data_IF_527625829031
#
_entry.id   IF_527625829031
#
_cell.length_a   1.000
_cell.length_b   1.000
_cell.length_c   1.000
_cell.angle_alpha   90.00
_cell.angle_beta   90.00
_cell.angle_gamma   90.00
#
_symmetry.space_group_name_H-M   'P 1'
#
loop_
_entity.id
_entity.type
_entity.pdbx_description
1 polymer ?
#
# COMPACT_ATOMS: atom_id res chain seq x y z
N UNK A 1 35.42 -0.67 -14.04
CA UNK A 1 33.87 -0.64 -14.96
C UNK A 1 32.82 -0.46 -13.53
N UNK A 2 31.87 0.52 -13.52
CA UNK A 2 30.70 0.28 -12.36
C UNK A 2 30.04 -0.74 -12.68
N UNK A 3 29.73 -1.58 -11.68
CA UNK A 3 29.01 -2.64 -11.88
C UNK A 3 27.45 -2.42 -11.86
N UNK A 4 26.40 -2.05 -13.09
CA UNK A 4 25.47 -1.56 -12.79
C UNK A 4 24.54 -2.53 -11.72
N UNK A 5 23.90 -2.13 -10.95
CA UNK A 5 23.38 -3.13 -9.70
C UNK A 5 21.96 -2.95 -10.59
N UNK A 6 21.72 -4.07 -10.17
CA UNK A 6 20.36 -4.93 -11.11
C UNK A 6 19.38 -4.20 -10.95
N UNK A 7 18.49 -3.38 -11.18
CA UNK A 7 17.16 -2.70 -10.53
C UNK A 7 16.50 -3.74 -9.31
N UNK A 8 15.85 -3.17 -8.11
CA UNK A 8 15.10 -4.04 -7.52
C UNK A 8 14.19 -4.49 -7.61
N UNK A 9 14.13 -5.93 -7.09
CA UNK A 9 12.73 -6.62 -7.33
C UNK A 9 11.79 -5.96 -6.90
N UNK A 10 10.82 -6.27 -7.25
CA UNK A 10 8.96 -5.66 -6.39
C UNK A 10 8.60 -5.71 -4.90
N UNK A 11 9.78 -6.38 -4.20
CA UNK A 11 10.10 -6.85 -2.65
C UNK A 11 11.09 -6.73 -2.42
N UNK A 12 11.50 -6.02 -0.73
CA UNK A 12 12.54 -6.09 -0.71
C UNK A 12 12.89 -7.07 -0.04
N UNK A 13 14.12 -7.45 0.60
CA UNK A 13 14.43 -8.79 1.32
C UNK A 13 14.14 -8.02 2.70
N UNK A 14 13.76 -9.65 3.02
CA UNK A 14 13.25 -9.92 4.82
C UNK A 14 14.22 -8.90 5.89
N UNK A 15 15.85 -8.58 5.41
CA UNK A 15 16.66 -7.96 6.04
C UNK A 15 17.28 -6.68 5.73
N UNK A 16 16.24 -6.01 4.42
CA UNK A 16 16.60 -4.69 3.85
C UNK A 16 17.06 -3.78 4.46
N UNK A 17 18.54 -3.52 4.07
CA UNK A 17 19.71 -2.58 5.45
C UNK A 17 19.31 -0.96 4.85
N UNK A 18 18.60 -0.63 4.19
CA UNK A 18 18.41 0.42 3.09
C UNK A 18 17.98 1.39 4.38
N UNK A 19 17.23 1.45 5.19
CA UNK A 19 16.76 2.77 6.25
C UNK A 19 17.18 2.51 7.88
N UNK A 20 18.62 2.79 7.75
CA UNK A 20 19.01 2.85 9.74
C UNK A 20 18.10 2.81 10.73
N UNK A 21 17.17 3.53 10.86
CA UNK A 21 16.07 3.66 11.36
C UNK A 21 15.10 2.79 11.75
N UNK A 22 14.75 2.18 10.70
CA UNK A 22 13.82 1.12 10.58
C UNK A 22 14.31 -0.01 10.36
N UNK A 23 15.30 -0.02 10.39
CA UNK A 23 16.44 -1.63 10.37
C UNK A 23 16.58 -1.82 12.13
N UNK A 24 16.98 -0.50 12.87
CA UNK A 24 16.70 -0.33 14.05
C UNK A 24 15.48 -0.77 15.15
N UNK A 25 14.56 0.16 14.44
CA UNK A 25 12.89 -0.33 14.87
C UNK A 25 12.61 -1.71 15.14
N UNK A 26 12.74 -2.17 13.46
CA UNK A 26 12.76 -3.99 13.11
C UNK A 26 13.12 -4.92 14.13
N UNK A 27 14.69 -4.54 14.42
CA UNK A 27 15.67 -5.30 15.54
C UNK A 27 15.05 -5.15 16.95
N UNK A 28 14.51 -3.90 17.50
CA UNK A 28 13.85 -3.62 18.58
C UNK A 28 11.94 -4.48 18.59
N UNK A 29 11.55 -4.77 17.38
CA UNK A 29 10.78 -5.32 17.27
C UNK A 29 10.52 -7.01 17.41
N UNK A 30 11.42 -7.33 16.73
CA UNK A 30 12.04 -8.30 17.00
C UNK A 30 12.91 -9.29 18.47
N UNK A 31 13.09 -8.17 19.15
CA UNK A 31 13.51 -8.77 20.45
C UNK A 31 11.98 -8.48 21.27
N UNK A 32 11.17 -7.68 21.07
CA UNK A 32 9.84 -7.05 21.85
C UNK A 32 8.72 -8.74 21.56
N UNK A 33 8.76 -8.99 20.37
CA UNK A 33 8.07 -9.76 19.88
C UNK A 33 8.32 -10.65 18.88
N UNK A 34 9.02 -11.86 18.95
CA UNK A 34 9.88 -12.76 18.41
C UNK A 34 9.11 -13.60 17.10
N UNK A 35 7.56 -13.63 17.96
CA UNK A 35 6.69 -14.19 17.15
C UNK A 35 5.86 -13.12 15.56
N UNK A 36 6.13 -11.97 15.97
CA UNK A 36 6.16 -11.19 14.87
C UNK A 36 6.53 -11.48 13.51
N UNK A 37 6.21 -10.95 12.76
CA UNK A 37 6.84 -10.95 11.36
C UNK A 37 7.85 -9.75 11.38
N UNK A 38 7.80 -8.73 11.40
CA UNK A 38 8.87 -8.19 11.99
C UNK A 38 9.67 -8.02 10.73
N UNK A 39 9.31 -8.06 9.22
CA UNK A 39 10.25 -7.46 8.47
C UNK A 39 9.41 -6.23 7.11
N UNK A 40 10.07 -6.11 6.54
CA UNK A 40 9.43 -5.42 5.19
C UNK A 40 7.81 -6.26 5.43
N UNK A 41 6.89 -5.64 4.94
CA UNK A 41 5.97 -5.98 4.45
C UNK A 41 5.27 -6.41 2.85
N UNK A 42 5.02 -7.68 2.67
CA UNK A 42 5.44 -8.44 1.21
C UNK A 42 3.76 -7.16 0.49
N UNK A 43 3.67 -7.15 -0.87
CA UNK A 43 2.89 -7.35 -1.51
C UNK A 43 1.48 -8.42 -1.07
N UNK A 44 0.24 -7.69 -0.92
CA UNK A 44 -0.91 -9.10 -1.15
C UNK A 44 -1.45 -9.27 -2.37
N UNK A 45 -2.09 -10.16 -2.88
CA UNK A 45 -3.14 -10.21 -3.78
C UNK A 45 -2.65 -11.06 -5.27
N UNK A 46 -3.47 -10.61 -6.51
CA UNK A 46 -3.15 -11.11 -7.29
C UNK A 46 -1.92 -10.90 -8.41
N UNK A 47 -0.75 -11.36 -8.81
CA UNK A 47 0.49 -10.73 -9.57
C UNK A 47 -0.07 -10.49 -11.45
N UNK A 48 -1.91 -10.83 -11.60
CA UNK A 48 -2.08 -10.35 -12.81
C UNK A 48 -2.89 -9.42 -12.22
N UNK A 49 -3.12 -8.72 -11.16
CA UNK A 49 -4.33 -7.63 -10.80
C UNK A 49 -4.21 -6.69 -11.58
N UNK A 50 -5.16 -5.96 -12.04
CA UNK A 50 -5.41 -4.51 -12.85
C UNK A 50 -5.65 -3.10 -11.95
N UNK A 51 -5.88 -3.79 -10.90
CA UNK A 51 -6.01 -2.64 -10.00
C UNK A 51 -4.89 -2.77 -8.66
N UNK A 52 -3.57 -1.76 -8.24
CA UNK A 52 -3.44 -1.76 -7.54
C UNK A 52 -3.79 -0.86 -6.59
N UNK A 53 -3.87 -0.94 -5.05
CA UNK A 53 -3.87 0.04 -3.56
C UNK A 53 -2.64 -0.07 -2.88
N UNK A 54 -2.03 1.32 -3.16
CA UNK A 54 -1.25 1.56 -2.10
C UNK A 54 -1.31 2.55 -1.22
N UNK A 55 -0.86 1.70 0.08
CA UNK A 55 -1.03 2.46 1.64
C UNK A 55 0.12 3.49 1.84
N UNK A 56 0.22 3.75 3.29
CA UNK A 56 1.42 4.69 3.64
C UNK A 56 2.87 3.76 3.76
N UNK A 57 2.14 2.90 4.78
CA UNK A 57 3.54 2.01 5.43
C UNK A 57 3.02 0.61 6.22
N UNK A 58 3.74 -0.10 6.71
CA UNK A 58 2.96 -0.91 8.10
C UNK A 58 2.61 -0.39 9.39
N UNK A 59 1.50 -0.56 9.98
CA UNK A 59 1.21 -0.62 11.41
C UNK A 59 1.96 -1.24 12.24
N UNK A 60 2.70 -0.90 13.21
CA UNK A 60 3.79 -1.67 14.49
C UNK A 60 2.62 -2.99 14.72
N UNK A 61 1.52 -2.74 14.99
CA UNK A 61 0.43 -4.27 15.66
C UNK A 61 -0.40 -4.81 14.31
N UNK A 62 -0.24 -3.79 12.98
CA UNK A 62 -0.90 -4.41 11.80
C UNK A 62 0.01 -5.61 11.04
N UNK A 63 0.37 -5.12 9.87
CA UNK A 63 1.41 -5.48 8.61
C UNK A 63 2.83 -5.90 9.48
N UNK A 64 3.44 -5.54 10.64
CA UNK A 64 4.21 -5.66 11.16
C UNK A 64 4.68 -6.92 11.63
N UNK A 65 3.03 -6.92 12.27
CA UNK A 65 2.98 -8.31 13.62
C UNK A 65 2.52 -9.03 12.03
N UNK A 66 2.05 -8.93 11.51
CA UNK A 66 0.92 -10.31 10.39
C UNK A 66 1.77 -10.21 8.77
N UNK A 67 2.61 -9.92 8.87
CA UNK A 67 3.25 -9.77 7.85
C UNK A 67 1.91 -9.35 6.48
N UNK A 68 0.96 -9.49 6.78
CA UNK A 68 0.00 -9.32 4.93
C UNK A 68 -0.54 -7.95 5.25
N UNK A 69 -0.52 -6.58 4.57
CA UNK A 69 -0.65 -5.44 4.41
C UNK A 69 -2.05 -5.21 5.67
N UNK A 70 -1.88 -4.18 5.56
CA UNK A 70 -3.57 -3.54 6.55
C UNK A 70 -4.23 -4.51 7.17
N UNK A 71 -3.58 -6.05 7.90
CA UNK A 71 -3.69 -6.52 8.80
C UNK A 71 -3.98 -6.42 10.13
N UNK A 72 -4.34 -6.54 10.98
CA UNK A 72 -4.75 -6.64 12.12
C UNK A 72 -4.41 -5.33 13.03
N UNK A 73 -4.84 -3.85 11.72
CA UNK A 73 -5.03 -2.30 12.31
C UNK A 73 -6.78 -2.20 12.35
N UNK A 74 -6.91 -1.16 12.41
CA UNK A 74 -8.36 -0.45 12.06
C UNK A 74 -8.53 -0.25 11.14
N UNK A 75 -7.49 0.32 10.06
CA UNK A 75 -7.75 0.64 8.77
C UNK A 75 -8.18 0.01 7.62
N UNK A 76 -7.95 -1.92 8.00
CA UNK A 76 -7.63 -2.86 7.63
C UNK A 76 -9.17 -3.47 7.11
N UNK A 77 -10.18 -3.08 8.80
CA UNK A 77 -11.08 -3.24 8.79
C UNK A 77 -12.29 -2.67 7.88
N UNK A 78 -11.94 -1.39 7.38
CA UNK A 78 -13.13 -0.45 6.48
C UNK A 78 -12.21 -0.95 5.37
N UNK A 79 -10.95 -1.17 4.60
CA UNK A 79 -10.61 -1.44 3.55
C UNK A 79 -11.15 -2.70 2.42
N UNK A 80 -10.88 -4.13 3.90
CA UNK A 80 -11.13 -5.34 3.42
C UNK A 80 -12.62 -5.38 3.33
N UNK A 81 -13.42 -4.93 4.24
CA UNK A 81 -14.83 -4.63 3.72
C UNK A 81 -15.43 -3.99 3.17
N UNK A 82 -14.47 -2.93 2.22
CA UNK A 82 -15.13 -2.55 1.13
C UNK A 82 -14.21 -3.46 -0.14
N UNK A 83 -13.48 -4.16 -0.20
CA UNK A 83 -12.98 -4.84 -0.70
C UNK A 83 -13.45 -5.96 -1.39
N UNK A 84 -14.42 -6.88 -0.52
CA UNK A 84 -15.39 -7.64 -0.29
C UNK A 84 -16.77 -6.95 -0.85
N UNK A 85 -16.90 -5.70 -1.18
CA UNK A 85 -18.58 -5.39 -0.79
C UNK A 85 -18.26 -5.22 -2.63
N UNK A 86 -17.23 -4.18 -2.90
CA UNK A 86 -16.87 -4.20 -4.06
C UNK A 86 -16.32 -5.13 -4.81
N UNK A 87 -16.13 -6.13 -4.72
CA UNK A 87 -15.89 -7.61 -5.38
C UNK A 87 -14.75 -7.92 -5.94
N UNK A 88 -13.54 -6.54 -5.14
CA UNK A 88 -11.92 -7.17 -5.63
C UNK A 88 -11.31 -7.98 -4.22
N UNK A 89 -12.18 -8.41 -3.33
CA UNK A 89 -11.82 -9.74 -2.46
C UNK A 89 -13.01 -10.62 -2.33
N UNK A 90 -12.87 -12.13 -2.06
CA UNK A 90 -13.38 -12.88 -1.84
C UNK A 90 -12.93 -13.65 -0.15
N UNK A 91 -14.46 -14.11 0.46
CA UNK A 91 -13.61 -14.85 2.12
C UNK A 91 -14.25 -13.70 2.78
N UNK A 92 -13.53 -13.79 3.74
CA UNK A 92 -13.86 -13.52 5.50
C UNK A 92 -12.67 -12.55 6.00
N UNK A 93 -13.50 -11.71 6.46
CA UNK A 93 -11.61 -10.57 6.81
C UNK A 93 -11.94 -11.07 8.48
N UNK A 94 -10.96 -11.51 9.39
CA UNK A 94 -10.73 -11.71 10.39
C UNK A 94 -9.55 -11.22 11.23
N UNK A 95 -8.30 -9.80 10.28
CA UNK A 95 -7.85 -9.41 11.14
C UNK A 95 -6.57 -10.18 11.31
N UNK A 96 -6.54 -11.52 10.24
CA UNK A 96 -5.09 -12.56 10.61
C UNK A 96 -5.15 -12.94 9.14
N UNK A 97 -3.68 -13.25 8.88
CA UNK A 97 -2.80 -13.47 7.43
C UNK A 97 -3.35 -14.94 6.67
N UNK A 98 -4.21 -15.80 7.73
CA UNK A 98 -4.09 -16.94 7.59
C UNK A 98 -6.04 -17.24 7.52
N UNK A 99 -6.77 -16.04 7.34
CA UNK A 99 -8.38 -15.90 7.42
C UNK A 99 -8.68 -16.60 6.06
N UNK A 100 -8.35 -17.22 5.15
CA UNK A 100 -8.73 -17.15 3.81
C UNK A 100 -9.02 -16.66 2.61
N UNK A 101 -8.84 -15.07 3.24
CA UNK A 101 -9.36 -13.94 2.38
C UNK A 101 -8.57 -13.71 0.87
N UNK A 102 -9.01 -13.74 -0.17
CA UNK A 102 -8.33 -13.32 -1.01
C UNK A 102 -8.48 -12.44 -2.16
N UNK A 103 -7.72 -11.89 -2.52
CA UNK A 103 -8.34 -10.77 -3.58
C UNK A 103 -8.32 -11.34 -4.71
N UNK A 104 -9.33 -10.42 -5.94
CA UNK A 104 -9.59 -10.36 -7.03
C UNK A 104 -9.51 -9.22 -7.69
N UNK A 105 -8.18 -9.65 -8.71
CA UNK A 105 -7.95 -8.33 -9.63
C UNK A 105 -7.45 -7.46 -9.46
N UNK A 106 -7.04 -7.36 -8.07
CA UNK A 106 -6.78 -6.63 -7.15
C UNK A 106 -4.81 -7.11 -6.14
N UNK A 107 -4.18 -5.76 -6.21
CA UNK A 107 -3.44 -6.20 -5.25
C UNK A 107 -3.09 -4.59 -4.14
N UNK A 108 -2.60 -5.32 -3.19
CA UNK A 108 -2.27 -4.14 -2.23
C UNK A 108 -0.87 -3.88 -1.59
N UNK A 109 -0.23 -2.87 -1.84
CA UNK A 109 0.82 -2.85 -1.44
C UNK A 109 1.22 -1.41 -0.57
N UNK A 110 1.90 -0.93 -0.19
CA UNK A 110 2.76 0.32 0.97
C UNK A 110 3.43 0.90 0.05
N UNK A 111 3.89 2.32 0.04
CA UNK A 111 4.73 3.34 -0.32
C UNK A 111 6.23 3.11 0.42
N UNK A 112 5.77 2.81 1.54
CA UNK A 112 7.10 1.91 2.59
C UNK A 112 6.90 0.81 3.47
N UNK A 113 7.78 -0.10 2.84
CA UNK A 113 7.48 -1.57 3.21
C UNK A 113 7.63 -1.74 4.82
N UNK A 114 8.48 -0.93 5.59
CA UNK A 114 8.54 -1.43 6.86
C UNK A 114 7.42 -0.45 7.70
N UNK A 115 7.90 -1.01 9.06
CA UNK A 115 6.43 -0.10 10.14
C UNK A 115 7.86 1.07 10.58
N UNK A 116 7.09 2.31 10.34
CA UNK A 116 7.99 3.48 11.20
C UNK A 116 7.56 3.33 12.24
N UNK A 117 8.54 4.04 13.27
CA UNK A 117 8.44 4.61 14.82
C UNK A 117 6.71 5.40 14.72
N UNK A 118 6.34 5.47 15.59
CA UNK A 118 4.70 6.40 15.17
C UNK A 118 3.97 6.25 14.32
N UNK A 119 4.13 5.67 13.27
CA UNK A 119 3.62 5.41 12.24
C UNK A 119 4.02 6.33 10.85
N UNK A 120 4.92 6.98 11.04
CA UNK A 120 5.43 8.67 10.25
C UNK A 120 6.57 7.94 9.59
N UNK A 121 6.79 7.34 8.41
CA UNK A 121 7.61 7.43 7.82
C UNK A 121 8.79 8.56 7.28
N UNK A 122 10.01 8.67 7.29
CA UNK A 122 10.77 9.80 6.78
C UNK A 122 10.97 10.17 5.26
N UNK A 123 11.34 11.19 4.83
CA UNK A 123 11.37 11.48 3.39
C UNK A 123 12.38 10.08 2.67
N UNK A 124 13.59 10.40 3.45
CA UNK A 124 14.38 9.23 3.28
C UNK A 124 14.12 8.45 3.37
N UNK A 125 13.48 7.69 3.89
CA UNK A 125 12.77 6.08 3.85
C UNK A 125 12.18 6.24 2.84
N UNK A 126 10.94 7.15 2.26
CA UNK A 126 10.33 6.72 1.56
C UNK A 126 11.10 7.00 -0.05
N UNK A 127 12.18 7.41 -0.19
CA UNK A 127 12.95 8.06 -1.27
C UNK A 127 13.80 6.35 -1.10
N UNK A 128 14.27 5.98 -0.46
CA UNK A 128 14.99 4.52 -0.10
C UNK A 128 14.27 3.44 -0.78
N UNK A 129 12.71 3.47 -0.54
CA UNK A 129 11.89 2.10 -0.40
C UNK A 129 11.22 2.28 -1.62
N UNK A 130 11.30 3.72 -2.78
CA UNK A 130 10.61 4.00 -4.18
C UNK A 130 10.86 3.23 -4.88
N UNK A 131 11.92 2.55 -5.25
CA UNK A 131 12.35 1.66 -6.42
C UNK A 131 11.70 -0.13 -6.52
N UNK A 132 11.60 -0.18 -4.86
CA UNK A 132 10.89 -1.33 -4.81
C UNK A 132 9.22 -0.62 -5.71
N UNK A 133 8.34 0.04 -4.77
CA UNK A 133 7.17 0.52 -5.42
C UNK A 133 7.31 0.66 -6.91
N UNK A 134 8.22 1.11 -7.45
CA UNK A 134 8.32 1.40 -8.90
C UNK A 134 8.29 -0.33 -9.42
N UNK A 135 8.85 -0.97 -9.36
CA UNK A 135 9.19 -2.32 -9.25
C UNK A 135 7.87 -3.18 -9.52
N UNK A 136 7.19 -2.70 -8.30
CA UNK A 136 6.14 -3.40 -8.28
C UNK A 136 5.17 -3.05 -9.18
N UNK A 137 4.92 -1.91 -9.46
CA UNK A 137 3.91 -1.14 -10.81
C UNK A 137 4.67 -1.77 -12.17
N UNK A 138 5.55 -2.08 -12.28
CA UNK A 138 6.15 -2.42 -13.56
C UNK A 138 5.92 -4.07 -13.88
N UNK A 139 6.07 -4.63 -12.69
CA UNK A 139 5.91 -6.60 -12.09
C UNK A 139 4.49 -6.44 -12.49
N UNK A 140 3.36 -5.87 -12.42
CA UNK A 140 2.31 -6.02 -12.83
C UNK A 140 1.45 -5.86 -14.51
N UNK A 141 1.58 -6.54 -15.23
CA UNK A 141 1.64 -6.52 -16.55
C UNK A 141 0.23 -6.28 -17.21
N UNK A 142 -0.92 -6.49 -16.21
CA UNK A 142 -2.40 -5.99 -16.35
C UNK A 142 -2.71 -4.55 -15.94
N UNK A 143 -1.79 -4.00 -15.32
CA UNK A 143 -2.24 -2.97 -14.45
C UNK A 143 -2.88 -1.21 -15.07
N UNK A 144 -4.27 -1.04 -14.87
CA UNK A 144 -4.81 -0.13 -15.38
C UNK A 144 -4.94 0.84 -14.32
N UNK A 145 -5.44 0.85 -13.20
CA UNK A 145 -6.14 1.45 -11.81
C UNK A 145 -5.34 1.72 -10.58
N UNK A 146 -4.64 2.49 -10.34
CA UNK A 146 -4.02 2.87 -9.30
C UNK A 146 -4.74 3.60 -8.06
N UNK A 147 -5.05 2.80 -6.86
CA UNK A 147 -5.66 4.03 -6.25
C UNK A 147 -4.54 3.83 -4.73
N UNK A 148 -4.43 5.45 -4.53
CA UNK A 148 -3.64 5.79 -3.11
C UNK A 148 -4.53 6.35 -2.30
N UNK A 149 -3.94 5.63 -0.95
CA UNK A 149 -4.71 5.54 0.16
C UNK A 149 -3.83 6.59 0.99
N UNK A 150 -4.38 8.29 0.93
CA UNK A 150 -3.67 9.33 1.32
C UNK A 150 -2.31 10.10 1.02
N UNK A 151 -1.72 11.06 0.95
CA UNK A 151 -1.17 11.65 -0.06
C UNK A 151 0.42 11.34 -0.15
N UNK A 152 0.72 10.62 0.86
CA UNK A 152 2.32 10.46 0.96
C UNK A 152 2.52 9.04 0.12
N UNK A 153 0.94 8.19 -0.20
CA UNK A 153 1.29 7.03 -1.12
C UNK A 153 0.85 7.44 -2.58
N UNK A 154 -0.15 9.01 -2.72
CA UNK A 154 -0.17 9.31 -3.77
C UNK A 154 1.39 10.16 -4.33
N UNK A 155 2.37 10.83 -3.40
CA UNK A 155 3.36 11.10 -4.09
C UNK A 155 4.36 10.38 -4.53
N UNK A 156 4.15 9.60 -3.13
CA UNK A 156 5.10 8.09 -4.12
C UNK A 156 5.00 7.51 -5.64
N UNK A 157 3.61 7.49 -5.28
CA UNK A 157 3.14 6.78 -6.87
C UNK A 157 3.84 7.18 -7.81
N UNK A 158 3.49 8.82 -7.84
CA UNK A 158 3.44 10.05 -8.80
C UNK A 158 5.23 9.82 -9.01
N UNK A 159 6.02 9.92 -7.73
CA UNK A 159 7.72 9.68 -8.02
C UNK A 159 8.10 8.79 -8.76
N UNK A 160 7.60 7.23 -8.60
CA UNK A 160 7.75 5.80 -8.98
C UNK A 160 7.74 6.13 -10.41
N UNK A 161 6.40 6.74 -11.36
CA UNK A 161 5.88 6.82 -12.22
C UNK A 161 6.84 7.88 -13.15
N UNK A 162 7.86 8.72 -12.16
CA UNK A 162 8.90 9.38 -12.98
C UNK A 162 8.31 10.85 -13.15
N UNK A 163 7.43 10.82 -12.36
CA UNK A 163 6.22 12.68 -12.74
C UNK A 163 6.86 13.33 -11.46
N UNK A 164 6.32 14.55 -11.28
CA UNK A 164 6.58 15.14 -9.93
C UNK A 164 5.47 15.40 -8.94
N UNK A 165 5.71 15.42 -8.20
CA UNK A 165 4.68 14.93 -6.64
C UNK A 165 3.37 15.94 -6.94
N UNK A 166 3.33 16.86 -7.51
CA UNK A 166 2.17 17.85 -7.85
C UNK A 166 1.55 17.54 -9.39
N UNK A 167 1.85 17.02 -10.05
CA UNK A 167 1.66 16.49 -11.32
C UNK A 167 -0.07 16.22 -11.44
N UNK A 168 -0.41 15.48 -10.68
CA UNK A 168 -2.15 15.30 -10.29
C UNK A 168 -2.60 15.75 -9.28
N UNK A 169 -3.88 15.93 -9.62
CA UNK A 169 -5.27 16.57 -8.85
C UNK A 169 -4.92 16.01 -7.52
N UNK A 170 -4.95 16.74 -6.35
CA UNK A 170 -5.09 16.00 -4.81
C UNK A 170 -6.82 16.35 -3.80
N UNK A 171 -6.78 15.46 -3.13
CA UNK A 171 -8.00 15.52 -2.85
C UNK A 171 -8.61 13.43 -2.91
N UNK A 172 -9.87 13.55 -2.05
CA UNK A 172 -10.79 12.46 -2.09
C UNK A 172 -11.26 12.35 -3.56
N UNK A 173 -11.40 11.49 -3.95
CA UNK A 173 -12.25 10.64 -5.42
C UNK A 173 -11.75 11.22 -6.25
N UNK A 174 -10.45 12.22 -6.40
CA UNK A 174 -9.72 12.75 -7.34
C UNK A 174 -9.59 11.27 -8.38
N UNK A 175 -9.66 11.99 -9.76
CA UNK A 175 -8.95 11.05 -10.74
C UNK A 175 -8.48 11.54 -11.92
N UNK A 176 -7.03 10.73 -12.12
CA UNK A 176 -6.51 11.46 -12.71
C UNK A 176 -5.70 10.36 -13.99
N UNK A 177 -5.45 10.65 -15.32
CA UNK A 177 -4.10 10.46 -15.71
C UNK A 177 -2.61 10.70 -15.59
N UNK A 178 -2.06 9.67 -15.49
CA UNK A 178 -0.78 9.44 -14.92
C UNK A 178 0.05 8.59 -15.20
N UNK A 179 1.40 8.48 -16.17
CA UNK A 179 2.44 7.58 -16.43
C UNK A 179 1.68 6.57 -16.94
N UNK A 180 0.16 6.32 -18.14
CA UNK A 180 -0.14 5.17 -18.58
C UNK A 180 -1.27 4.39 -17.01
N UNK A 181 -1.63 5.01 -16.52
CA UNK A 181 -2.31 4.42 -15.32
C UNK A 181 -3.78 5.23 -15.24
N UNK A 182 -4.90 5.00 -14.46
CA UNK A 182 -5.64 5.49 -14.05
C UNK A 182 -5.43 5.85 -12.47
N UNK A 183 -4.81 7.14 -12.33
CA UNK A 183 -4.78 7.21 -10.75
C UNK A 183 -6.14 7.69 -9.80
N UNK A 184 -6.53 6.74 -9.04
CA UNK A 184 -7.90 7.57 -8.05
C UNK A 184 -6.91 8.21 -6.58
N UNK A 185 -7.40 9.18 -6.31
CA UNK A 185 -7.22 8.97 -4.95
C UNK A 185 -7.83 9.37 -3.57
N UNK A 186 -7.42 8.39 -2.34
CA UNK A 186 -8.65 8.63 -1.48
C UNK A 186 -8.20 9.23 -0.29
N UNK A 187 -8.72 10.15 0.59
CA UNK A 187 -8.12 9.80 2.54
C UNK A 187 -7.85 8.78 2.84
N UNK A 188 -6.97 8.67 3.45
CA UNK A 188 -6.27 7.47 4.36
C UNK A 188 -7.33 6.79 4.93
N UNK A 189 -8.08 5.62 4.94
CA UNK A 189 -9.09 5.00 5.64
C UNK A 189 -8.41 4.34 7.58
N UNK A 190 -7.65 5.87 7.90
CA UNK A 190 -7.61 5.79 9.32
C UNK A 190 -8.44 6.06 10.57
N UNK A 191 -8.28 5.21 11.79
CA UNK A 191 -8.98 5.73 12.19
C UNK A 191 -9.15 7.15 12.69
N UNK A 192 -7.98 7.92 12.35
CA UNK A 192 -8.52 9.60 12.35
C UNK A 192 -9.44 10.05 11.85
N UNK A 193 -9.36 9.74 10.34
CA UNK A 193 -9.81 10.16 9.06
C UNK A 193 -11.61 9.48 9.16
N UNK A 194 -11.68 8.73 10.12
CA UNK A 194 -13.34 7.79 10.12
C UNK A 194 -13.56 8.50 11.15
N UNK A 195 -12.82 8.52 12.51
CA UNK A 195 -13.63 9.22 13.65
C UNK A 195 -14.15 10.56 13.78
N UNK A 196 -13.03 11.25 12.77
CA UNK A 196 -13.62 12.73 12.23
C UNK A 196 -14.81 13.01 11.52
N UNK A 197 -15.08 11.86 10.67
CA UNK A 197 -15.92 11.84 9.67
C UNK A 197 -15.13 12.78 8.43
N UNK A 198 -13.82 13.20 8.13
CA UNK A 198 -13.22 13.48 6.94
C UNK A 198 -13.26 12.14 6.12
N UNK A 199 -13.24 10.73 6.14
CA UNK A 199 -13.54 9.38 5.47
C UNK A 199 -14.59 8.86 6.06
N UNK A 200 -16.20 8.96 5.06
CA UNK A 200 -17.23 7.76 5.78
C UNK A 200 -16.72 6.60 4.97
N UNK A 201 -17.99 5.25 5.46
CA UNK A 201 -17.87 4.04 4.34
C UNK A 201 -17.85 4.50 3.19
N UNK A 202 -19.36 5.23 2.96
CA UNK A 202 -19.74 5.82 1.65
C UNK A 202 -19.27 6.24 0.44
N UNK A 203 -18.31 7.50 1.43
CA UNK A 203 -17.39 7.96 0.45
C UNK A 203 -15.88 6.98 0.20
N UNK A 204 -15.46 6.34 1.21
CA UNK A 204 -14.36 5.03 0.65
C UNK A 204 -14.89 4.17 -0.13
N UNK A 205 -15.92 3.66 -0.25
CA UNK A 205 -16.65 3.03 -1.29
C UNK A 205 -16.74 3.46 -2.57
N UNK A 206 -17.41 4.60 -2.67
CA UNK A 206 -17.16 5.09 -4.40
C UNK A 206 -16.26 5.32 -4.54
N UNK A 207 -14.85 5.26 -4.02
CA UNK A 207 -13.73 5.54 -4.55
C UNK A 207 -13.10 3.77 -5.17
N UNK A 208 -13.77 2.70 -4.81
CA UNK A 208 -13.96 1.34 -5.42
C UNK A 208 -14.48 1.25 -6.59
N UNK A 209 -15.86 1.89 -6.30
CA UNK A 209 -17.04 1.92 -7.59
C UNK A 209 -16.29 2.25 -8.51
N UNK A 210 -15.66 3.63 -8.58
CA UNK A 210 -14.90 4.50 -9.86
C UNK A 210 -14.00 3.68 -10.02
N UNK A 211 -13.00 2.57 -9.58
CA UNK A 211 -11.92 1.82 -10.14
C UNK A 211 -12.98 1.15 -11.12
N UNK A 212 -13.91 0.31 -10.34
CA UNK A 212 -15.24 -0.57 -11.67
C UNK A 212 -15.32 -0.46 -12.92
N UNK A 213 -15.47 1.13 -12.65
CA UNK A 213 -15.96 1.85 -13.38
C UNK A 213 -14.57 1.73 -14.79
N UNK A 214 -13.62 2.73 -14.18
CA UNK A 214 -12.62 2.54 -15.01
C UNK A 214 -11.95 1.29 -15.62
N UNK A 215 -11.69 0.39 -14.69
CA UNK A 215 -11.52 -1.41 -15.19
C UNK A 215 -12.41 -1.78 -16.59
N UNK A 216 -13.88 -1.52 -16.93
CA UNK A 216 -14.43 -2.12 -17.62
C UNK A 216 -14.67 -1.08 -18.93
N UNK A 217 -14.16 0.33 -18.77
CA UNK A 217 -14.07 1.12 -20.42
C UNK A 217 -12.65 0.22 -20.67
#
# INVERSE_FOLDING_TARGET
>A
MPRTEAAPGPEPPRDCPLCARLVAYRAQNRAEHPDWWNGPAPSFGDPEARLLVVGLAPGRAGANRTGRPFTGDFAGVLLYETLIKTGFARGTYQARPDDGLTLVDCMITNAVRCAPPGNKPETTEESACRPFLAARIAALPRLQVIITLGDVARRNVLKSLGLKANAAGSGHGALVSAGGYTLINSYHCSRLNTNTGRLTPPMFEAVFEMAKTELRA
#
